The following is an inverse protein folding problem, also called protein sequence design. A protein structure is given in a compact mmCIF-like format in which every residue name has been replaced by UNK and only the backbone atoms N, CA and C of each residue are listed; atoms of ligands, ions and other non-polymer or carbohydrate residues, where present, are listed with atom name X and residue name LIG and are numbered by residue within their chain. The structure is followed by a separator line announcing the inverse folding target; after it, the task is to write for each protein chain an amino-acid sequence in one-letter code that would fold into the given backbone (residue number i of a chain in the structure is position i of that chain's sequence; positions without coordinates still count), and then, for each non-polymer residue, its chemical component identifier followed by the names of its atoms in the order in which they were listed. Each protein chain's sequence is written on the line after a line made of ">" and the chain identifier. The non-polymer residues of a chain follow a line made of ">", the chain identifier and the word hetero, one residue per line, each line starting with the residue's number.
data_IF_913913184041
#
_entry.id   IF_913913184041
#
_cell.length_a   1.000
_cell.length_b   1.000
_cell.length_c   1.000
_cell.angle_alpha   90.00
_cell.angle_beta   90.00
_cell.angle_gamma   90.00
#
_symmetry.space_group_name_H-M   'P 1'
#
loop_
_entity.id
_entity.type
_entity.pdbx_description
1 polymer ?
#
# COMPACT_ATOMS: atom_id res chain seq x y z
N UNK A 1 -23.52 32.94 2.87
CA UNK A 1 -24.82 32.25 2.42
C UNK A 1 -24.02 30.84 2.96
N UNK A 2 -24.67 29.80 3.59
CA UNK A 2 -23.57 29.23 4.91
C UNK A 2 -23.85 27.69 3.86
N UNK A 3 -22.91 26.93 3.84
CA UNK A 3 -23.20 25.76 3.19
C UNK A 3 -22.54 24.75 4.44
N UNK A 4 -23.19 24.80 5.32
CA UNK A 4 -23.08 23.30 6.28
C UNK A 4 -22.15 22.25 5.81
N UNK A 5 -21.39 22.44 5.50
CA UNK A 5 -20.58 20.66 5.12
C UNK A 5 -19.77 20.77 5.99
N UNK A 6 -19.97 19.83 7.47
CA UNK A 6 -19.28 19.22 8.61
C UNK A 6 -18.78 18.00 7.62
N UNK A 7 -17.16 17.93 7.31
CA UNK A 7 -16.76 16.88 6.76
C UNK A 7 -16.19 16.55 8.58
N UNK A 8 -17.08 15.23 8.91
CA UNK A 8 -16.44 14.43 9.63
C UNK A 8 -14.68 14.28 9.74
N UNK A 9 -14.01 15.16 10.84
CA UNK A 9 -13.06 14.99 10.93
C UNK A 9 -12.96 13.35 10.72
N UNK A 10 -12.26 12.88 10.06
CA UNK A 10 -12.00 11.07 10.03
C UNK A 10 -11.87 11.07 11.53
N UNK A 11 -12.32 10.06 12.00
CA UNK A 11 -11.59 9.38 13.71
C UNK A 11 -9.94 8.80 13.79
N UNK A 12 -9.78 8.84 12.71
CA UNK A 12 -8.40 8.41 12.38
C UNK A 12 -7.35 9.76 12.36
N UNK A 13 -8.24 11.13 11.98
CA UNK A 13 -7.31 12.30 11.80
C UNK A 13 -6.03 11.89 13.04
N UNK A 14 -6.12 11.98 14.32
CA UNK A 14 -4.81 11.84 14.92
C UNK A 14 -3.99 11.16 14.73
N UNK A 15 -4.24 9.92 14.44
CA UNK A 15 -3.15 8.83 14.39
C UNK A 15 -2.49 9.47 12.55
N UNK A 16 -2.89 9.90 11.47
CA UNK A 16 -2.66 10.50 10.84
C UNK A 16 -2.04 11.61 10.82
N UNK A 17 -2.18 12.19 11.85
CA UNK A 17 -1.61 13.75 12.20
C UNK A 17 0.09 13.49 13.44
N UNK A 18 -0.22 12.68 13.49
CA UNK A 18 0.97 12.24 14.12
C UNK A 18 2.15 11.74 13.40
N UNK A 19 1.35 11.12 12.21
CA UNK A 19 2.62 10.17 11.34
C UNK A 19 2.90 11.55 10.51
N UNK A 20 1.95 12.77 10.20
CA UNK A 20 2.68 13.59 9.20
C UNK A 20 3.50 14.93 10.12
N UNK A 21 3.52 14.46 11.54
CA UNK A 21 4.52 15.71 12.28
C UNK A 21 5.66 14.80 13.03
N UNK A 22 6.10 13.58 12.86
CA UNK A 22 7.01 12.83 13.01
C UNK A 22 7.23 11.13 12.41
N UNK A 23 8.40 11.20 12.03
CA UNK A 23 8.22 9.70 12.00
C UNK A 23 8.05 8.52 12.78
N UNK A 24 7.10 7.45 12.99
CA UNK A 24 6.50 7.17 13.36
C UNK A 24 7.29 5.24 13.29
N UNK A 25 7.92 4.85 14.46
CA UNK A 25 8.04 3.43 14.53
C UNK A 25 7.29 2.60 14.40
N UNK A 26 7.28 1.77 13.78
CA UNK A 26 6.03 0.73 13.54
C UNK A 26 5.60 0.22 14.84
N UNK A 27 6.56 -0.42 15.42
CA UNK A 27 5.29 -0.62 16.87
C UNK A 27 4.67 0.47 17.32
N UNK A 28 5.12 1.62 17.60
CA UNK A 28 4.41 2.80 17.57
C UNK A 28 3.08 2.89 17.07
N UNK A 29 3.01 2.89 15.73
CA UNK A 29 2.25 3.06 14.76
C UNK A 29 0.94 2.29 14.78
N UNK A 30 1.66 0.80 14.77
CA UNK A 30 1.18 -0.65 14.75
C UNK A 30 0.16 -0.44 16.51
N UNK A 31 0.38 0.18 17.44
CA UNK A 31 -0.25 0.23 18.95
C UNK A 31 -0.85 1.12 19.36
N UNK A 32 -1.10 2.43 18.52
CA UNK A 32 -2.14 3.68 18.12
C UNK A 32 -3.16 3.15 17.53
N UNK A 33 -2.91 2.15 16.28
CA UNK A 33 -4.01 1.69 15.32
C UNK A 33 -4.45 0.61 16.57
N UNK A 34 -4.14 -0.18 16.62
CA UNK A 34 -4.86 -1.24 17.93
C UNK A 34 -5.75 -0.40 19.17
N UNK A 35 -5.11 0.22 19.65
CA UNK A 35 -5.82 1.35 20.63
C UNK A 35 -7.15 2.16 20.04
N UNK A 36 -6.97 2.24 18.59
CA UNK A 36 -8.04 2.81 18.32
C UNK A 36 -8.99 1.97 17.78
N UNK A 37 -8.88 0.75 17.20
CA UNK A 37 -9.82 -0.23 16.72
C UNK A 37 -10.22 -0.63 18.02
N UNK A 38 -9.73 -0.76 19.52
CA UNK A 38 -10.73 -0.97 20.94
C UNK A 38 -11.67 -0.45 21.04
N UNK A 39 -11.03 1.18 20.49
CA UNK A 39 -12.09 1.92 21.21
C UNK A 39 -13.34 2.50 20.13
N UNK A 40 -13.15 1.83 19.08
CA UNK A 40 -14.16 2.38 17.80
C UNK A 40 -15.40 1.63 17.30
N UNK A 41 -14.81 0.03 17.88
CA UNK A 41 -15.35 -0.84 17.05
C UNK A 41 -14.83 -1.15 15.72
N UNK A 42 -14.18 -0.47 14.82
CA UNK A 42 -14.08 -0.41 13.31
C UNK A 42 -12.65 -1.89 13.89
N UNK A 43 -12.94 -2.81 12.76
CA UNK A 43 -11.48 -3.76 12.36
C UNK A 43 -10.67 -3.11 11.22
N UNK A 44 -11.18 -2.32 10.57
CA UNK A 44 -10.59 -1.93 9.48
C UNK A 44 -10.19 -0.56 9.72
N UNK A 45 -8.64 -0.24 9.47
CA UNK A 45 -8.70 1.59 9.75
C UNK A 45 -8.04 1.56 8.07
N UNK A 46 -8.34 2.93 7.67
CA UNK A 46 -7.95 3.20 6.28
C UNK A 46 -7.09 5.13 6.45
N UNK A 47 -6.01 5.16 5.79
CA UNK A 47 -5.21 6.02 6.00
C UNK A 47 -5.45 7.11 4.68
N UNK A 48 -5.49 8.19 4.82
CA UNK A 48 -5.59 9.19 3.59
C UNK A 48 -6.83 8.72 3.13
N UNK A 49 -7.68 9.89 2.31
CA UNK A 49 -8.88 9.86 1.42
C UNK A 49 -7.91 9.38 -0.32
N UNK A 50 -8.79 8.53 -0.48
CA UNK A 50 -8.86 8.27 -2.48
C UNK A 50 -8.57 9.85 -2.98
N UNK A 51 -7.85 10.12 -3.62
CA UNK A 51 -8.18 11.42 -5.14
C UNK A 51 -9.69 11.71 -5.75
N UNK A 52 -10.24 12.64 -5.45
CA UNK A 52 -11.19 12.62 -6.24
C UNK A 52 -11.88 11.89 -7.47
N UNK A 53 -10.51 11.97 -8.25
CA UNK A 53 -10.29 11.72 -9.41
C UNK A 53 -10.42 9.86 -9.84
N UNK A 54 -10.41 9.08 -8.36
CA UNK A 54 -10.06 7.68 -8.58
C UNK A 54 -11.65 7.23 -8.02
N UNK A 55 -12.54 8.25 -8.01
CA UNK A 55 -14.30 7.95 -7.58
C UNK A 55 -14.89 8.35 -8.53
N UNK A 56 -16.02 7.28 -8.81
CA UNK A 56 -17.11 7.27 -9.59
C UNK A 56 -18.32 7.64 -9.37
N UNK A 57 -18.49 9.12 -8.59
CA UNK A 57 -19.98 9.34 -8.15
C UNK A 57 -21.12 9.44 -8.79
N UNK A 58 -21.01 9.25 -10.73
CA UNK A 58 -21.93 9.22 -11.29
C UNK A 58 -22.48 7.76 -11.41
N UNK A 59 -21.94 6.84 -11.14
CA UNK A 59 -22.11 5.14 -10.58
C UNK A 59 -22.94 5.26 -9.71
N UNK A 60 -22.38 5.74 -8.60
CA UNK A 60 -22.55 5.93 -6.96
C UNK A 60 -21.30 4.93 -6.15
N UNK A 61 -19.84 5.02 -6.96
CA UNK A 61 -18.57 4.50 -6.56
C UNK A 61 -18.16 5.92 -5.43
N UNK A 62 -18.22 5.50 -4.59
CA UNK A 62 -17.71 6.93 -3.74
C UNK A 62 -16.61 6.01 -2.56
N UNK A 63 -15.40 6.81 -1.76
CA UNK A 63 -14.62 6.40 -1.24
C UNK A 63 -14.83 4.79 -0.59
N UNK A 64 -15.98 4.90 0.19
CA UNK A 64 -16.19 3.34 0.79
C UNK A 64 -16.35 2.56 -0.46
N UNK A 65 -17.08 2.38 -1.18
CA UNK A 65 -16.95 1.39 -2.68
C UNK A 65 -15.89 1.04 -2.91
N UNK A 66 -15.02 2.24 -3.15
CA UNK A 66 -13.65 2.05 -3.49
C UNK A 66 -12.49 1.32 -2.64
N UNK A 67 -12.93 1.51 -1.51
CA UNK A 67 -12.27 0.97 -0.07
C UNK A 67 -12.72 -0.98 -0.07
N UNK A 68 -13.51 -1.23 0.14
CA UNK A 68 -13.97 -2.26 -0.29
C UNK A 68 -13.73 -3.09 -0.87
N UNK A 69 -13.83 -2.81 -2.57
CA UNK A 69 -12.99 -3.50 -3.32
C UNK A 69 -11.49 -3.95 -3.58
N UNK A 70 -11.22 -2.32 -3.53
CA UNK A 70 -8.84 -2.49 -2.68
C UNK A 70 -9.45 -3.78 -1.48
N UNK A 71 -10.17 -4.03 -0.79
CA UNK A 71 -9.56 -4.82 0.43
C UNK A 71 -9.95 -6.34 -0.09
N UNK A 72 -11.24 -6.24 -1.39
CA UNK A 72 -11.14 -7.64 -1.49
C UNK A 72 -10.27 -7.79 -2.22
N UNK A 73 -9.32 -6.46 -3.26
CA UNK A 73 -8.50 -7.13 -4.43
C UNK A 73 -6.97 -7.59 -3.83
N UNK A 74 -7.04 -6.95 -2.20
CA UNK A 74 -5.97 -6.99 -1.55
C UNK A 74 -5.60 -8.91 -1.46
N UNK A 75 -6.82 -9.25 -1.24
CA UNK A 75 -6.72 -10.91 -1.19
C UNK A 75 -6.40 -11.67 -2.26
N UNK A 76 -6.91 -11.27 -3.16
CA UNK A 76 -7.05 -11.97 -4.89
C UNK A 76 -5.24 -11.50 -5.21
N UNK A 77 -4.43 -10.43 -4.99
CA UNK A 77 -3.41 -10.29 -5.21
C UNK A 77 -2.11 -10.38 -4.59
N UNK A 78 -2.62 -11.02 -3.15
CA UNK A 78 -1.52 -11.59 -2.43
C UNK A 78 -1.81 -13.30 -2.67
N UNK A 79 -3.04 -13.81 -3.38
CA UNK A 79 -2.89 -15.38 -3.93
C UNK A 79 -2.49 -15.10 -5.22
N UNK A 80 -2.28 -14.45 -6.04
CA UNK A 80 -1.93 -14.63 -7.83
C UNK A 80 -0.64 -14.87 -8.03
N UNK A 81 0.09 -15.85 -8.33
CA UNK A 81 0.80 -16.81 -8.33
C UNK A 81 1.84 -15.88 -9.49
N UNK A 82 1.53 -15.74 -10.93
CA UNK A 82 1.56 -15.20 -11.86
C UNK A 82 1.98 -13.52 -12.42
N UNK A 83 3.36 -13.47 -12.41
CA UNK A 83 3.64 -11.95 -13.05
C UNK A 83 2.71 -12.41 -14.46
N UNK A 84 2.33 -10.62 -14.93
CA UNK A 84 1.66 -10.19 -15.95
C UNK A 84 0.42 -10.92 -15.69
N UNK A 85 -0.42 -11.34 -15.05
CA UNK A 85 -1.44 -11.46 -15.15
C UNK A 85 -2.57 -10.88 -14.77
N UNK A 86 -3.24 -10.61 -15.87
CA UNK A 86 -3.67 -9.10 -16.26
C UNK A 86 -5.64 -9.26 -15.98
N UNK A 87 -6.50 -8.98 -15.34
CA UNK A 87 -7.48 -8.84 -14.89
C UNK A 87 -8.49 -7.44 -15.50
N UNK A 88 -9.96 -7.86 -15.48
CA UNK A 88 -10.40 -6.53 -15.63
C UNK A 88 -11.51 -7.04 -14.70
N UNK A 89 -12.17 -5.59 -13.80
CA UNK A 89 -13.67 -5.95 -12.93
C UNK A 89 -14.17 -4.60 -13.78
N UNK A 90 -15.43 -4.99 -13.07
CA UNK A 90 -16.42 -3.83 -13.41
C UNK A 90 -17.55 -3.25 -11.96
N UNK A 91 -16.90 -2.33 -11.33
CA UNK A 91 -17.44 -1.61 -10.11
C UNK A 91 -18.92 -1.28 -10.27
N UNK A 92 -19.83 -2.13 -9.87
CA UNK A 92 -21.84 -1.09 -9.62
C UNK A 92 -21.80 -0.86 -8.70
N UNK A 93 -22.64 0.17 -7.90
CA UNK A 93 -23.41 0.37 -7.11
C UNK A 93 -24.68 -0.31 -7.35
N UNK A 94 -25.55 -1.26 -7.12
CA UNK A 94 -26.82 -1.92 -7.34
C UNK A 94 -27.85 -1.98 -5.79
N UNK A 95 -29.11 -1.83 -6.18
CA UNK A 95 -30.13 -2.39 -5.52
C UNK A 95 -30.34 -3.37 -5.49
N UNK A 96 -30.58 -4.01 -4.15
CA UNK A 96 -31.14 -5.72 -4.17
C UNK A 96 -32.38 -5.45 -3.87
N UNK A 97 -33.33 -6.13 -4.10
CA UNK A 97 -34.82 -6.25 -3.53
C UNK A 97 -34.80 -7.79 -2.72
N UNK A 98 -34.94 -7.68 -1.75
CA UNK A 98 -34.51 -9.18 -0.75
C UNK A 98 -36.32 -9.00 -0.53
N UNK A 99 -36.53 -10.32 -1.18
CA UNK A 99 -38.09 -10.71 -0.82
C UNK A 99 -38.18 -11.10 0.75
N UNK A 100 -39.41 -10.23 1.21
CA UNK A 100 -40.41 -11.39 2.11
C UNK A 100 -41.64 -10.93 1.48
N UNK A 101 -42.30 -12.26 1.68
CA UNK A 101 -43.72 -12.76 1.41
C UNK A 101 -44.93 -11.05 1.47
N UNK A 102 -45.95 -11.62 0.83
CA UNK A 102 -46.81 -10.49 0.01
C UNK A 102 -47.75 -9.98 0.63
N UNK A 103 -46.99 -9.84 2.08
CA UNK A 103 -47.89 -8.79 3.07
C UNK A 103 -46.72 -7.98 4.33
N UNK A 104 -45.02 -8.29 3.51
CA UNK A 104 -44.49 -7.33 4.64
C UNK A 104 -43.63 -6.52 3.57
N UNK A 105 -43.17 -5.26 3.43
CA UNK A 105 -42.22 -4.28 3.19
C UNK A 105 -40.81 -5.12 2.53
N UNK A 106 -40.98 -5.52 1.28
CA UNK A 106 -39.56 -5.22 0.45
C UNK A 106 -38.28 -4.33 1.47
N UNK A 107 -37.61 -5.09 1.72
CA UNK A 107 -36.36 -4.34 2.08
C UNK A 107 -35.08 -4.20 1.28
N UNK A 108 -35.33 -3.10 0.51
CA UNK A 108 -34.30 -2.95 -0.53
C UNK A 108 -32.95 -2.28 -0.07
N UNK A 109 -31.75 -3.25 -0.56
CA UNK A 109 -30.44 -3.05 0.34
C UNK A 109 -29.32 -2.52 -0.61
N UNK A 110 -28.47 -1.48 -0.27
CA UNK A 110 -27.47 -1.02 -0.90
C UNK A 110 -26.39 -1.77 -1.38
N UNK A 111 -25.82 -2.97 -2.74
CA UNK A 111 -24.63 -3.60 -2.38
C UNK A 111 -24.10 -3.19 -3.17
N UNK A 112 -22.78 -3.49 -3.51
CA UNK A 112 -21.83 -3.21 -4.45
C UNK A 112 -21.17 -4.95 -5.49
N UNK A 113 -22.03 -4.87 -6.93
CA UNK A 113 -21.54 -6.00 -7.21
C UNK A 113 -20.06 -5.44 -7.80
N UNK A 114 -19.29 -6.34 -7.68
CA UNK A 114 -18.12 -6.47 -8.57
C UNK A 114 -18.23 -7.99 -9.66
N UNK A 115 -17.79 -7.35 -11.10
CA UNK A 115 -18.07 -8.39 -11.58
C UNK A 115 -16.60 -8.22 -12.91
N UNK A 116 -15.79 -9.43 -13.41
CA UNK A 116 -15.60 -9.42 -14.76
C UNK A 116 -16.13 -9.45 -15.86
N UNK A 117 -17.02 -9.73 -15.92
CA UNK A 117 -17.72 -9.46 -17.45
C UNK A 117 -18.35 -7.73 -17.05
N UNK A 118 -18.62 -6.20 -18.42
CA UNK A 118 -19.22 -5.48 -17.98
C UNK A 118 -20.67 -5.64 -17.13
N UNK A 119 -20.83 -4.68 -16.71
CA UNK A 119 -22.30 -5.31 -15.72
C UNK A 119 -23.27 -3.96 -16.76
N UNK A 120 -23.19 -4.01 -17.74
CA UNK A 120 -23.91 -2.75 -18.90
C UNK A 120 -23.15 -1.31 -19.01
N UNK A 121 -22.62 -0.50 -19.61
CA UNK A 121 -21.58 0.38 -20.00
C UNK A 121 -22.09 1.65 -18.95
N UNK A 122 -22.46 1.16 -18.48
CA UNK A 122 -22.05 2.45 -16.68
C UNK A 122 -21.85 1.71 -15.86
N UNK A 123 -20.44 1.42 -15.26
CA UNK A 123 -19.73 0.83 -14.58
C UNK A 123 -18.39 1.33 -14.47
N UNK A 124 -17.50 1.54 -13.32
CA UNK A 124 -16.44 1.72 -13.01
C UNK A 124 -15.65 0.69 -13.29
N UNK A 125 -14.96 1.26 -14.57
CA UNK A 125 -13.46 -0.52 -14.85
C UNK A 125 -12.30 -0.03 -14.52
N UNK A 126 -12.00 -1.30 -13.82
CA UNK A 126 -10.58 -1.16 -13.30
C UNK A 126 -9.85 -2.02 -14.02
N UNK A 127 -9.07 -2.09 -14.23
CA UNK A 127 -7.92 -2.91 -14.88
C UNK A 127 -6.42 -3.34 -13.99
N UNK A 128 -6.41 -4.34 -13.87
CA UNK A 128 -5.20 -5.05 -12.63
C UNK A 128 -4.43 -5.72 -13.18
N UNK A 129 -2.72 -5.10 -13.29
CA UNK A 129 -1.99 -6.73 -13.47
C UNK A 129 -1.20 -6.44 -12.72
N UNK A 130 -0.69 -8.29 -12.22
CA UNK A 130 0.55 -8.39 -11.38
C UNK A 130 1.55 -7.86 -11.59
N UNK A 131 2.31 -7.27 -11.46
CA UNK A 131 3.47 -6.36 -11.75
C UNK A 131 4.86 -7.18 -11.19
N UNK A 132 4.56 -7.53 -10.04
CA UNK A 132 5.72 -8.48 -9.56
C UNK A 132 5.34 -8.78 -8.27
N UNK A 133 6.39 -9.93 -7.43
CA UNK A 133 6.50 -10.55 -6.10
C UNK A 133 7.63 -10.58 -5.47
N UNK A 134 7.36 -9.35 -4.14
CA UNK A 134 8.63 -9.20 -3.25
C UNK A 134 8.85 -10.11 -2.14
N UNK A 135 9.63 -10.09 -1.22
CA UNK A 135 9.61 -10.19 -0.04
C UNK A 135 7.89 -10.24 1.02
N UNK A 136 8.07 -9.20 1.10
CA UNK A 136 6.69 -8.36 1.87
C UNK A 136 6.07 -8.19 1.38
N UNK A 137 5.05 -8.21 -0.27
CA UNK A 137 4.27 -8.12 -0.74
C UNK A 137 4.43 -8.41 -2.06
N UNK A 138 3.10 -8.41 -2.83
CA UNK A 138 2.86 -8.01 -4.54
C UNK A 138 2.65 -6.98 -4.51
N UNK A 139 2.94 -6.78 -5.87
CA UNK A 139 2.19 -5.18 -6.15
C UNK A 139 1.44 -5.77 -7.62
N UNK A 140 0.74 -4.78 -8.28
CA UNK A 140 -0.61 -4.47 -9.06
C UNK A 140 -0.38 -3.23 -9.74
N UNK A 141 -0.06 -3.07 -11.16
CA UNK A 141 -0.45 -2.20 -11.88
C UNK A 141 -1.86 -1.96 -11.53
N UNK A 142 -2.74 -1.27 -10.98
CA UNK A 142 -4.13 -0.69 -11.50
C UNK A 142 -4.09 0.89 -12.19
N UNK A 143 -5.39 0.32 -12.94
CA UNK A 143 -5.60 2.08 -13.83
C UNK A 143 -7.47 1.85 -13.79
N UNK A 144 -8.17 2.85 -13.17
CA UNK A 144 -9.08 3.03 -12.64
C UNK A 144 -10.10 3.90 -13.97
N UNK A 145 -10.40 3.81 -14.33
CA UNK A 145 -11.53 4.14 -15.39
C UNK A 145 -10.87 4.97 -16.73
N UNK A 146 -9.38 4.11 -17.45
CA UNK A 146 -8.46 4.54 -18.24
C UNK A 146 -8.03 5.78 -17.39
N UNK A 147 -7.55 6.08 -16.33
CA UNK A 147 -6.73 7.07 -15.86
C UNK A 147 -5.67 6.58 -15.97
N UNK A 148 -4.72 7.28 -14.76
CA UNK A 148 -3.33 7.02 -14.22
C UNK A 148 -3.33 5.51 -13.48
N UNK A 149 -2.33 4.83 -14.12
CA UNK A 149 -1.84 4.07 -13.80
C UNK A 149 -1.10 4.31 -12.35
N UNK A 150 -1.57 3.33 -11.39
CA UNK A 150 -1.31 3.23 -9.86
C UNK A 150 -0.73 1.79 -9.52
N UNK A 151 0.49 1.53 -8.63
CA UNK A 151 0.84 0.73 -8.08
C UNK A 151 0.11 0.50 -6.59
N UNK A 152 -0.40 -0.33 -6.78
CA UNK A 152 -0.98 -1.45 -5.92
C UNK A 152 -0.47 -2.56 -4.84
N UNK A 153 0.28 -2.30 -3.52
CA UNK A 153 0.99 -3.32 -2.69
C UNK A 153 -0.10 -4.39 -1.83
N UNK A 154 -0.10 -5.21 -1.88
CA UNK A 154 -0.87 -6.20 -0.81
C UNK A 154 0.37 -6.58 -0.36
N UNK A 155 0.05 -6.92 1.48
CA UNK A 155 0.95 -7.25 1.91
C UNK A 155 1.19 -8.79 2.63
N UNK A 156 2.20 -9.56 2.11
CA UNK A 156 2.03 -11.22 2.92
C UNK A 156 1.67 -11.35 4.34
N UNK A 157 2.12 -10.51 5.22
CA UNK A 157 2.21 -10.56 6.66
C UNK A 157 1.74 -9.44 7.36
N UNK A 158 0.67 -9.26 7.32
CA UNK A 158 0.22 -7.87 7.89
C UNK A 158 0.21 -7.47 9.04
N UNK A 159 0.07 -8.74 10.07
CA UNK A 159 0.04 -8.33 11.12
C UNK A 159 1.39 -8.72 11.71
N UNK A 160 2.48 -9.07 11.55
CA UNK A 160 3.60 -8.84 11.52
C UNK A 160 4.49 -7.67 11.44
N UNK A 161 4.89 -6.75 12.75
CA UNK A 161 4.80 -5.82 13.03
C UNK A 161 6.72 -5.42 12.61
N UNK A 162 7.11 -4.57 11.72
CA UNK A 162 8.41 -4.88 10.91
C UNK A 162 8.77 -3.97 10.03
N UNK A 163 9.86 -3.10 10.13
CA UNK A 163 10.20 -1.98 8.96
C UNK A 163 10.31 -2.33 7.65
N UNK A 164 9.65 -3.56 7.03
CA UNK A 164 9.59 -3.80 5.87
C UNK A 164 7.81 -4.05 5.50
N UNK A 165 7.10 -3.90 6.72
CA UNK A 165 6.02 -4.43 6.62
C UNK A 165 4.77 -3.08 6.84
N UNK A 166 3.59 -3.06 6.98
CA UNK A 166 2.50 -1.87 6.32
C UNK A 166 2.52 -1.17 7.82
N UNK A 167 3.07 -1.69 8.43
CA UNK A 167 3.24 -0.69 10.08
C UNK A 167 4.47 0.59 9.88
N UNK A 168 5.43 0.07 8.90
CA UNK A 168 6.38 1.07 8.39
C UNK A 168 6.27 1.77 7.71
N UNK A 169 5.38 1.30 6.37
CA UNK A 169 5.63 1.62 5.18
C UNK A 169 4.69 2.49 5.07
N UNK A 170 3.66 2.60 5.68
CA UNK A 170 2.14 3.58 5.97
C UNK A 170 2.76 4.97 6.83
N UNK A 171 3.41 4.45 7.82
CA UNK A 171 3.29 5.76 8.23
C UNK A 171 4.38 6.83 7.89
N UNK A 172 5.55 5.98 6.68
CA UNK A 172 6.60 6.78 6.26
C UNK A 172 6.14 7.27 5.17
N UNK A 173 5.15 6.44 4.32
CA UNK A 173 4.41 7.29 3.07
C UNK A 173 3.65 8.53 3.64
N UNK A 174 2.56 7.95 4.63
CA UNK A 174 1.98 9.40 5.31
C UNK A 174 2.98 10.68 5.65
N UNK A 175 4.24 10.34 5.98
CA UNK A 175 5.45 11.47 6.38
C UNK A 175 5.88 11.96 4.53
N UNK A 176 6.10 11.10 3.98
CA UNK A 176 6.69 11.95 2.62
C UNK A 176 6.17 12.47 2.07
N UNK A 177 4.91 12.06 2.08
CA UNK A 177 3.89 12.55 1.77
C UNK A 177 3.54 14.30 2.41
N UNK A 178 3.65 14.51 3.63
CA UNK A 178 3.35 15.64 4.40
C UNK A 178 4.38 16.76 3.87
N UNK A 179 6.10 15.97 3.72
CA UNK A 179 7.60 16.56 3.36
C UNK A 179 7.46 17.02 1.64
N UNK A 180 6.29 16.52 1.38
CA UNK A 180 6.81 16.83 -0.41
C UNK A 180 7.62 15.71 -0.90
N UNK A 181 7.78 15.11 -0.69
CA UNK A 181 9.21 13.97 -0.65
C UNK A 181 8.58 13.52 -2.39
N UNK A 182 9.07 14.02 -3.40
CA UNK A 182 8.27 13.82 -4.95
C UNK A 182 9.24 14.03 -5.89
N UNK A 183 10.42 13.84 -5.81
CA UNK A 183 11.43 13.99 -6.95
C UNK A 183 12.22 12.33 -7.32
N UNK A 184 12.49 11.47 -6.15
CA UNK A 184 13.12 10.37 -6.21
C UNK A 184 12.15 9.16 -5.89
N UNK A 185 11.24 9.39 -5.24
CA UNK A 185 10.27 8.57 -4.80
C UNK A 185 8.94 8.45 -4.90
N UNK A 186 7.95 7.28 -5.34
CA UNK A 186 6.65 7.10 -5.52
C UNK A 186 6.16 7.84 -4.87
N UNK A 187 5.17 8.61 -5.32
CA UNK A 187 3.98 9.59 -3.98
C UNK A 187 2.62 8.69 -3.54
N UNK A 188 3.18 8.58 -2.11
CA UNK A 188 1.86 7.95 -1.49
C UNK A 188 0.58 8.65 -1.78
N UNK A 189 -0.26 7.85 -1.96
CA UNK A 189 -1.59 8.39 -2.46
C UNK A 189 -2.57 7.81 -0.58
N UNK A 190 -3.04 6.57 -0.51
CA UNK A 190 -3.86 6.47 0.48
C UNK A 190 -3.59 4.49 0.51
N UNK A 191 -4.13 4.65 1.80
CA UNK A 191 -3.78 2.65 2.35
C UNK A 191 -4.57 2.18 3.25
N UNK A 192 -4.78 0.98 3.13
CA UNK A 192 -5.79 0.06 4.46
C UNK A 192 -4.33 -0.37 5.48
N UNK A 193 -5.01 -1.42 6.44
CA UNK A 193 -3.67 -2.17 7.30
C UNK A 193 -3.27 -3.31 6.66
N UNK A 194 -3.35 -3.51 5.41
CA UNK A 194 -3.03 -4.92 4.51
C UNK A 194 -2.58 -4.45 2.97
N UNK A 195 -2.42 -3.10 2.81
CA UNK A 195 -2.66 -2.96 1.45
C UNK A 195 -2.67 -1.45 1.36
N UNK A 196 -1.19 -0.78 0.38
CA UNK A 196 -0.88 0.86 0.20
C UNK A 196 -1.64 0.96 -1.49
N UNK A 197 -1.29 2.15 -1.92
CA UNK A 197 -1.80 2.56 -3.21
C UNK A 197 -0.42 3.59 -3.23
N UNK A 198 0.57 3.41 -3.90
CA UNK A 198 1.68 4.61 -4.62
C UNK A 198 1.42 5.05 -5.95
N UNK A 199 2.03 6.34 -6.18
CA UNK A 199 2.05 6.37 -7.59
C UNK A 199 2.59 5.06 -8.41
N UNK A 200 2.46 5.03 -9.54
CA UNK A 200 3.22 4.18 -10.68
C UNK A 200 4.30 4.58 -11.38
N UNK A 201 5.32 4.43 -11.33
CA UNK A 201 6.74 5.02 -11.89
C UNK A 201 6.84 4.10 -12.99
N UNK A 202 6.82 4.90 -14.28
CA UNK A 202 7.25 3.73 -15.55
C UNK A 202 8.69 3.68 -15.86
N UNK A 203 8.89 2.72 -16.01
CA UNK A 203 11.39 2.20 -16.21
C UNK A 203 11.61 3.77 -16.96
N UNK A 204 11.11 4.37 -17.73
CA UNK A 204 11.72 6.27 -18.22
C UNK A 204 10.97 7.07 -17.62
N UNK A 205 10.60 7.50 -16.43
CA UNK A 205 10.05 7.93 -15.54
C UNK A 205 11.36 8.73 -15.01
N UNK A 206 11.55 10.51 -15.22
CA UNK A 206 12.97 11.27 -14.36
C UNK A 206 11.63 11.99 -13.33
N UNK A 207 11.18 11.60 -12.02
CA UNK A 207 11.08 12.09 -11.27
C UNK A 207 11.56 13.52 -10.90
N UNK A 208 12.71 13.55 -10.40
CA UNK A 208 13.92 14.41 -10.97
C UNK A 208 13.25 16.04 -11.49
N UNK A 209 12.65 15.67 -12.29
CA UNK A 209 12.30 16.39 -13.53
C UNK A 209 10.65 17.50 -12.45
N UNK A 210 10.06 17.05 -11.67
CA UNK A 210 8.96 17.35 -11.27
C UNK A 210 9.25 18.56 -10.60
N UNK A 211 8.03 19.54 -10.81
CA UNK A 211 8.36 20.96 -10.52
C UNK A 211 8.35 20.70 -8.80
N UNK A 212 8.63 21.31 -8.34
CA UNK A 212 8.72 21.57 -6.76
C UNK A 212 9.00 20.63 -5.38
N UNK A 213 9.18 20.31 -4.75
CA UNK A 213 9.23 19.00 -3.43
C UNK A 213 10.92 19.00 -3.64
N UNK A 214 10.88 18.03 -2.91
CA UNK A 214 12.51 17.90 -2.18
C UNK A 214 12.51 16.21 -2.59
N UNK A 215 13.95 16.19 -2.45
CA UNK A 215 14.65 14.49 -2.96
C UNK A 215 14.67 13.93 -1.67
N UNK A 216 14.52 12.40 -1.46
CA UNK A 216 15.01 11.27 -0.26
C UNK A 216 15.48 11.62 0.58
N UNK A 217 17.04 11.95 -0.04
CA UNK A 217 18.31 12.47 0.51
C UNK A 217 18.22 14.06 1.18
N UNK A 218 17.56 14.91 0.70
CA UNK A 218 17.51 16.23 1.58
C UNK A 218 16.68 15.70 2.77
N UNK A 219 15.47 15.32 2.49
CA UNK A 219 14.03 14.49 3.98
C UNK A 219 15.44 13.73 4.84
N UNK A 220 16.16 12.54 4.50
CA UNK A 220 16.62 11.31 5.45
C UNK A 220 17.66 12.48 6.23
N UNK A 221 18.37 13.16 5.61
CA UNK A 221 19.22 14.39 5.96
C UNK A 221 18.77 15.00 7.20
N UNK A 222 17.11 15.84 6.87
CA UNK A 222 16.58 16.57 8.35
C UNK A 222 15.74 15.73 9.16
N UNK A 223 15.37 14.06 8.81
CA UNK A 223 15.01 13.55 9.57
C UNK A 223 15.68 12.19 10.33
N UNK A 224 17.10 12.35 9.87
CA UNK A 224 17.64 11.10 10.61
C UNK A 224 17.72 9.91 10.52
N UNK A 225 17.71 9.92 8.92
CA UNK A 225 17.28 8.22 8.67
C UNK A 225 18.06 7.56 7.93
N UNK A 226 18.22 6.20 7.89
CA UNK A 226 18.94 5.51 7.04
C UNK A 226 19.29 5.95 5.69
N UNK A 227 20.92 6.25 5.32
CA UNK A 227 20.65 5.82 3.83
C UNK A 227 19.99 4.69 3.34
N UNK A 228 19.57 5.02 2.05
CA UNK A 228 19.12 3.86 1.29
C UNK A 228 20.19 3.18 0.82
N UNK A 229 19.91 1.62 0.76
CA UNK A 229 20.50 0.80 0.74
C UNK A 229 21.51 0.43 -1.11
N UNK A 230 22.17 0.91 -1.32
CA UNK A 230 22.76 1.39 -3.25
C UNK A 230 23.06 -0.21 -3.82
N UNK A 231 22.70 -1.26 -2.82
CA UNK A 231 22.90 -2.47 -3.51
C UNK A 231 21.66 -3.20 -3.50
N UNK A 232 20.87 -2.67 -3.46
CA UNK A 232 19.20 -2.79 -3.76
C UNK A 232 18.50 -2.87 -4.77
N UNK A 233 19.61 -3.23 -6.28
CA UNK A 233 19.16 -2.35 -7.58
C UNK A 233 17.88 -2.62 -8.18
N UNK A 234 17.17 -4.17 -7.41
CA UNK A 234 16.06 -4.51 -7.63
C UNK A 234 14.88 -3.14 -7.28
N UNK A 235 14.80 -2.13 -6.47
CA UNK A 235 14.42 -1.37 -5.97
C UNK A 235 14.47 0.04 -6.82
N UNK A 236 15.23 0.03 -7.66
CA UNK A 236 15.45 1.44 -8.10
C UNK A 236 15.13 1.15 -9.74
N UNK A 237 14.56 1.90 -10.14
CA UNK A 237 14.23 2.38 -11.75
C UNK A 237 15.74 2.77 -12.59
N UNK A 238 15.80 2.45 -13.89
CA UNK A 238 17.30 3.06 -14.32
C UNK A 238 17.41 4.45 -14.29
N UNK A 239 16.69 4.64 -13.45
CA UNK A 239 17.41 6.69 -12.81
C UNK A 239 17.44 6.49 -11.51
N UNK A 240 17.81 5.43 -11.10
CA UNK A 240 18.21 5.72 -9.41
C UNK A 240 17.08 5.55 -8.58
N UNK A 241 16.12 6.01 -9.33
CA UNK A 241 14.56 6.10 -8.44
C UNK A 241 14.04 5.01 -7.17
N UNK A 242 13.70 5.37 -5.98
CA UNK A 242 13.54 4.33 -5.15
C UNK A 242 12.31 3.98 -5.62
N UNK A 243 11.51 2.64 -5.83
CA UNK A 243 10.81 2.16 -6.05
C UNK A 243 9.77 1.37 -4.56
N UNK A 244 10.83 1.65 -3.57
CA UNK A 244 10.09 0.93 -2.97
C UNK A 244 10.53 1.39 -1.40
N UNK A 245 9.85 2.08 -0.93
CA UNK A 245 9.98 2.85 0.78
C UNK A 245 10.32 1.49 2.15
N UNK A 246 9.75 0.62 1.66
CA UNK A 246 10.56 -1.08 2.98
C UNK A 246 12.00 -0.69 3.38
N UNK A 247 12.00 -0.72 4.45
CA UNK A 247 13.22 -0.23 5.22
C UNK A 247 14.14 0.65 5.47
N UNK A 248 13.25 2.07 5.34
CA UNK A 248 13.31 3.71 5.31
C UNK A 248 13.57 3.36 6.98
N UNK A 249 13.98 3.59 8.08
CA UNK A 249 13.97 4.16 9.23
C UNK A 249 14.86 5.22 10.19
N UNK A 250 14.75 5.45 11.34
CA UNK A 250 15.63 6.38 11.83
C UNK A 250 16.62 5.49 12.08
N UNK A 251 17.89 6.20 12.24
CA UNK A 251 19.21 5.42 12.46
C UNK A 251 19.33 5.56 14.37
N UNK A 252 19.75 4.35 14.78
CA UNK A 252 19.94 4.08 16.12
C UNK A 252 20.71 3.25 16.15
N UNK A 253 21.58 3.10 17.67
CA UNK A 253 22.36 2.31 17.57
C UNK A 253 21.37 0.91 18.33
N UNK A 254 22.04 0.12 17.56
CA UNK A 254 21.30 -1.62 18.08
C UNK A 254 20.09 -1.69 16.43
N UNK A 255 19.85 -0.96 16.40
CA UNK A 255 18.83 -1.03 15.21
C UNK A 255 18.94 -2.08 14.05
N UNK A 256 20.24 -2.52 13.69
CA UNK A 256 20.68 -3.33 12.92
C UNK A 256 20.66 -4.48 13.45
N UNK A 257 21.21 -4.78 14.40
CA UNK A 257 20.51 -5.90 15.43
C UNK A 257 18.80 -6.19 15.52
N UNK A 258 18.28 -5.51 16.07
CA UNK A 258 17.11 -5.82 15.76
C UNK A 258 16.53 -5.91 14.60
N UNK A 259 16.67 -5.18 13.42
CA UNK A 259 16.37 -5.93 12.03
C UNK A 259 16.31 -7.37 11.60
N UNK A 260 17.80 -7.44 11.90
CA UNK A 260 18.34 -8.62 11.77
C UNK A 260 17.50 -9.90 12.63
N UNK A 261 17.12 -9.45 13.34
CA UNK A 261 16.34 -10.68 14.14
C UNK A 261 14.59 -10.41 13.77
N UNK A 262 14.16 -9.37 13.42
CA UNK A 262 12.55 -9.41 13.14
C UNK A 262 13.13 -10.03 11.24
N UNK A 263 14.04 -9.70 10.79
CA UNK A 263 14.06 -10.32 9.53
C UNK A 263 14.04 -11.81 9.77
N UNK A 264 14.68 -12.85 10.38
CA UNK A 264 14.90 -14.04 10.66
C UNK A 264 13.70 -14.62 11.07
N UNK A 265 12.99 -14.00 12.25
CA UNK A 265 11.39 -14.33 12.54
C UNK A 265 10.69 -14.19 11.35
N UNK A 266 10.77 -13.24 10.52
CA UNK A 266 9.91 -13.06 9.48
C UNK A 266 9.85 -14.08 8.92
N UNK A 267 11.58 -14.39 8.12
CA UNK A 267 11.69 -15.46 7.60
C UNK A 267 11.13 -17.17 7.87
N UNK A 268 11.30 -17.24 9.42
CA UNK A 268 10.74 -18.15 9.54
C UNK A 268 9.35 -18.28 9.63
N UNK A 269 8.59 -17.84 10.04
CA UNK A 269 7.01 -17.38 9.43
C UNK A 269 6.49 -17.45 8.19
N UNK A 270 7.64 -17.00 7.34
CA UNK A 270 7.09 -17.37 6.15
C UNK A 270 7.41 -18.81 5.55
N UNK A 271 8.01 -19.01 6.31
CA UNK A 271 8.81 -20.78 5.66
C UNK A 271 7.60 -21.64 6.15
N UNK A 272 7.24 -21.30 7.67
CA UNK A 272 6.09 -22.07 7.99
C UNK A 272 4.84 -21.83 7.49
N UNK A 273 4.33 -20.73 6.46
CA UNK A 273 2.90 -20.15 6.02
C UNK A 273 2.94 -20.88 4.76
N UNK A 274 4.02 -21.34 3.90
CA UNK A 274 4.45 -21.13 2.79
C UNK A 274 5.41 -22.14 2.04
N UNK A 275 6.13 -23.14 2.93
CA UNK A 275 7.10 -23.78 3.01
C UNK A 275 8.23 -23.29 2.20
N UNK A 276 9.09 -24.28 1.72
CA UNK A 276 10.37 -24.05 1.21
C UNK A 276 9.99 -23.31 -0.06
N UNK A 277 9.19 -23.39 -0.54
CA UNK A 277 9.06 -22.82 -1.84
C UNK A 277 8.83 -21.21 -1.78
N UNK A 278 8.82 -20.98 -0.69
CA UNK A 278 8.41 -19.32 -0.20
C UNK A 278 9.90 -18.51 -1.07
N UNK A 279 11.15 -19.64 -0.79
CA UNK A 279 12.46 -18.87 -0.97
C UNK A 279 12.90 -19.18 -2.71
N UNK A 280 12.39 -19.78 -3.60
CA UNK A 280 12.69 -19.91 -4.54
C UNK A 280 12.96 -18.46 -5.06
N UNK A 281 12.18 -17.56 -5.29
CA UNK A 281 12.41 -16.06 -6.02
C UNK A 281 13.97 -15.68 -5.53
N UNK A 282 14.57 -16.57 -4.33
CA UNK A 282 15.79 -15.83 -3.64
C UNK A 282 17.23 -16.93 -4.51
N UNK A 283 16.49 -17.71 -4.57
CA UNK A 283 17.36 -19.30 -4.69
C UNK A 283 17.82 -18.61 -6.49
N UNK A 284 18.02 -17.60 -6.89
CA UNK A 284 17.73 -16.93 -8.04
C UNK A 284 19.54 -16.76 -7.86
N UNK A 285 20.86 -17.25 -9.30
CA UNK A 285 22.06 -16.62 -8.85
C UNK A 285 22.36 -15.25 -8.81
N UNK A 286 21.41 -14.26 -9.19
CA UNK A 286 21.46 -13.01 -8.88
C UNK A 286 21.06 -12.68 -7.74
N UNK A 287 20.13 -13.29 -7.12
CA UNK A 287 19.64 -13.27 -5.70
C UNK A 287 21.13 -13.55 -4.90
N UNK A 288 21.44 -14.91 -5.03
CA UNK A 288 22.14 -14.94 -4.46
C UNK A 288 23.90 -14.18 -4.43
N UNK A 289 24.24 -13.88 -5.71
CA UNK A 289 25.02 -12.66 -5.58
C UNK A 289 24.80 -11.14 -5.27
N UNK A 290 24.04 -11.10 -4.81
CA UNK A 290 23.23 -9.83 -4.09
C UNK A 290 23.83 -10.42 -2.55
N UNK A 291 23.01 -11.38 -2.36
CA UNK A 291 23.47 -11.58 -0.81
C UNK A 291 24.73 -11.80 -0.67
N UNK A 292 25.59 -12.44 -0.96
CA UNK A 292 26.98 -12.02 -0.87
C UNK A 292 27.27 -10.64 -1.04
N UNK A 293 26.90 -9.28 -1.59
CA UNK A 293 27.68 -8.70 -1.84
C UNK A 293 27.39 -7.75 -0.43
N UNK A 294 25.95 -7.79 0.04
CA UNK A 294 25.50 -7.58 1.10
C UNK A 294 26.04 -8.11 2.27
N UNK A 295 26.78 -9.10 2.44
CA UNK A 295 27.51 -10.02 3.44
C UNK A 295 28.70 -9.00 3.73
N UNK A 296 29.11 -8.65 2.51
CA UNK A 296 30.71 -8.69 2.31
C UNK A 296 30.36 -7.09 2.84
N UNK A 297 28.99 -6.23 2.71
CA UNK A 297 29.40 -4.78 2.53
C UNK A 297 28.75 -5.13 4.32
N UNK A 298 28.38 -5.56 5.04
CA UNK A 298 27.88 -5.66 6.39
C UNK A 298 29.40 -6.18 7.21
N UNK A 299 30.37 -6.15 6.67
CA UNK A 299 31.43 -6.42 7.36
C UNK A 299 33.07 -5.22 7.01
N UNK A 300 32.56 -4.46 6.13
CA UNK A 300 33.36 -3.13 5.42
C UNK A 300 32.72 -2.21 6.47
#
# INVERSE_FOLDING_TARGET
>A
MTHHYHSKVSPLAPIVFQAQRELLAPDRFYRLCRQFCQQSSQKQLYFCTPPPHLIDLKNGIGTNELRKFLDRLANLVRCSADEGHYEEFYIKRVWIALGRDAKTRTIRKKAIAISKTPLCAKGMKIEVEIAGAGMIGRVARLRINDGQDLAFKAFFDPEFVWQHGPWAEIPIGIRLKYCQVTKDMPEFLFASQDWAVWEWIYPHTKPQSRLGGITYEEFAQQEGLTKLNPLNISNYNPHYLRLDPGGIAKEYRGRRLQDLLRSVIFYLRKARREGLKSLTPYLSPKMARYLLLRFVALFH
#
